data_IF_676614156996
#
_entry.id   IF_676614156996
#
_cell.length_a   1.000
_cell.length_b   1.000
_cell.length_c   1.000
_cell.angle_alpha   90.00
_cell.angle_beta   90.00
_cell.angle_gamma   90.00
#
_symmetry.space_group_name_H-M   'P 1'
#
loop_
_entity.id
_entity.type
_entity.pdbx_description
1 polymer ?
#
# COMPACT_ATOMS: atom_id res chain seq x y z
N UNK A 1 -2.22 -15.73 18.40
CA UNK A 1 -3.64 -15.43 18.22
C UNK A 1 -4.79 -16.41 18.60
N UNK A 2 -5.81 -15.62 18.62
CA UNK A 2 -7.43 -16.52 19.27
C UNK A 2 -7.76 -16.69 18.13
N UNK A 3 -8.38 -18.10 18.20
CA UNK A 3 -9.33 -18.47 17.23
C UNK A 3 -10.22 -17.71 16.40
N UNK A 4 -11.09 -17.03 17.64
CA UNK A 4 -11.66 -15.99 17.50
C UNK A 4 -11.55 -14.50 16.43
N UNK A 5 -10.38 -14.29 16.93
CA UNK A 5 -9.65 -13.42 16.10
C UNK A 5 -9.49 -13.68 14.49
N UNK A 6 -9.19 -14.91 14.30
CA UNK A 6 -9.00 -15.46 13.29
C UNK A 6 -10.42 -15.70 12.21
N UNK A 7 -11.41 -16.41 12.82
CA UNK A 7 -12.95 -16.28 12.49
C UNK A 7 -13.41 -14.59 12.29
N UNK A 8 -12.98 -14.29 12.70
CA UNK A 8 -13.75 -12.48 12.78
C UNK A 8 -12.98 -12.08 11.95
N UNK A 9 -11.74 -11.97 11.46
CA UNK A 9 -10.79 -11.36 10.60
C UNK A 9 -11.17 -12.14 8.57
N UNK A 10 -11.55 -13.88 9.11
CA UNK A 10 -11.86 -14.74 7.99
C UNK A 10 -13.19 -13.92 7.56
N UNK A 11 -14.78 -13.71 8.19
CA UNK A 11 -15.59 -13.41 8.08
C UNK A 11 -16.27 -11.39 7.27
N UNK A 12 -15.29 -10.45 8.55
CA UNK A 12 -15.39 -9.22 8.47
C UNK A 12 -14.66 -8.78 7.18
N UNK A 13 -13.92 -9.20 7.38
CA UNK A 13 -12.44 -8.15 5.72
C UNK A 13 -12.98 -8.66 4.52
N UNK A 14 -13.73 -9.29 4.28
CA UNK A 14 -14.35 -9.54 2.68
C UNK A 14 -15.38 -9.10 3.24
N UNK A 15 -16.71 -8.32 3.63
CA UNK A 15 -18.08 -7.84 3.92
C UNK A 15 -17.52 -5.96 4.04
N UNK A 16 -15.73 -5.50 4.73
CA UNK A 16 -15.34 -4.51 4.67
C UNK A 16 -15.25 -4.21 3.27
N UNK A 17 -14.35 -5.10 2.48
CA UNK A 17 -14.27 -4.84 1.19
C UNK A 17 -15.01 -4.44 0.59
N UNK A 18 -15.81 -5.10 0.29
CA UNK A 18 -17.57 -5.11 -0.13
C UNK A 18 -18.17 -3.30 0.02
N UNK A 19 -17.82 -3.47 1.18
CA UNK A 19 -19.05 -1.69 1.33
C UNK A 19 -17.86 -0.54 1.65
N UNK A 20 -16.20 -0.67 1.69
CA UNK A 20 -15.42 -0.17 1.70
C UNK A 20 -14.22 0.13 0.94
N UNK A 21 -14.40 -0.44 -0.06
CA UNK A 21 -13.42 -1.29 -1.37
C UNK A 21 -13.45 -0.12 -1.89
N UNK A 22 -12.42 0.63 -2.45
CA UNK A 22 -12.11 1.38 -3.29
C UNK A 22 -11.34 0.52 -4.36
N UNK A 23 -11.80 0.53 -6.07
CA UNK A 23 -10.94 0.23 -6.99
C UNK A 23 -10.07 1.12 -7.17
N UNK A 24 -9.12 -0.02 -7.17
CA UNK A 24 -7.54 0.45 -7.56
C UNK A 24 -7.00 -0.92 -8.65
N UNK A 25 -5.89 0.40 -9.17
CA UNK A 25 -5.16 -0.59 -10.61
C UNK A 25 -3.82 -1.08 -10.46
N UNK A 26 -3.52 -2.26 -10.12
CA UNK A 26 -2.61 -2.93 -10.07
C UNK A 26 -1.62 -2.95 -11.55
N UNK A 27 -0.83 -2.58 -11.72
CA UNK A 27 0.51 -2.92 -12.83
C UNK A 27 1.42 -3.29 -12.38
N UNK A 28 1.64 -4.73 -12.94
CA UNK A 28 2.81 -5.82 -13.08
C UNK A 28 3.87 -5.40 -13.68
N UNK A 29 5.09 -5.48 -13.38
CA UNK A 29 6.41 -5.41 -14.23
C UNK A 29 6.46 -5.33 -15.37
N UNK A 30 5.52 -6.51 -15.50
CA UNK A 30 5.48 -6.73 -17.30
C UNK A 30 4.49 -5.87 -18.10
N UNK A 31 3.69 -4.92 -17.27
CA UNK A 31 3.03 -3.49 -17.91
C UNK A 31 1.80 -4.12 -18.02
N UNK A 32 1.29 -5.48 -17.31
CA UNK A 32 -0.48 -5.78 -17.35
C UNK A 32 -0.65 -4.92 -16.24
N UNK A 33 -2.22 -4.72 -16.71
CA UNK A 33 -3.34 -3.82 -15.57
C UNK A 33 -4.30 -5.14 -15.01
N UNK A 34 -4.55 -5.21 -13.89
CA UNK A 34 -5.40 -5.35 -13.49
C UNK A 34 -6.21 -4.53 -12.45
N UNK A 35 -7.40 -4.64 -12.39
CA UNK A 35 -8.58 -3.64 -11.22
C UNK A 35 -9.06 -4.25 -10.44
N UNK A 36 -8.56 -4.19 -9.46
CA UNK A 36 -8.74 -5.09 -7.74
C UNK A 36 -9.91 -4.25 -6.79
N UNK A 37 -10.17 -4.39 -6.66
CA UNK A 37 -11.33 -3.74 -5.20
C UNK A 37 -10.25 -4.01 -3.87
N UNK A 38 -10.03 -2.88 -3.37
CA UNK A 38 -8.85 -2.99 -2.01
C UNK A 38 -9.09 -2.20 -0.89
N UNK A 39 -8.85 -2.45 0.12
CA UNK A 39 -9.04 -1.37 0.90
C UNK A 39 -7.96 -0.96 1.23
N UNK A 40 -8.23 0.40 0.84
CA UNK A 40 -7.10 1.67 1.37
C UNK A 40 -7.11 2.46 2.63
N UNK A 41 -6.08 2.20 3.29
CA UNK A 41 -5.46 2.68 4.15
C UNK A 41 -5.37 4.61 4.18
N UNK A 42 -5.20 5.25 5.05
CA UNK A 42 -4.79 6.99 5.22
C UNK A 42 -3.35 6.88 4.53
N UNK A 43 -3.58 8.01 3.37
CA UNK A 43 -1.83 7.99 3.55
C UNK A 43 -1.11 8.62 4.49
N UNK A 44 -0.14 7.85 5.52
CA UNK A 44 0.77 8.48 6.05
C UNK A 44 2.16 8.78 5.46
N UNK A 45 2.58 9.83 6.72
CA UNK A 45 4.06 10.36 6.39
C UNK A 45 5.15 9.15 6.91
N UNK A 46 6.22 8.79 6.49
CA UNK A 46 7.11 8.00 7.30
C UNK A 46 8.33 9.17 7.23
N UNK A 47 8.90 9.46 7.85
CA UNK A 47 9.99 10.47 8.17
C UNK A 47 11.56 9.08 8.29
N UNK A 48 12.07 8.78 7.37
CA UNK A 48 13.58 8.53 7.39
C UNK A 48 14.54 9.22 7.67
N UNK A 49 14.89 9.28 9.19
CA UNK A 49 16.31 10.07 8.86
C UNK A 49 17.88 9.26 8.10
N UNK A 50 18.01 9.96 7.13
CA UNK A 50 19.49 9.70 6.33
C UNK A 50 20.76 10.70 7.03
N UNK A 51 21.89 10.14 6.32
CA UNK A 51 23.24 10.77 6.37
C UNK A 51 23.10 12.60 6.06
N UNK A 52 22.19 12.51 5.12
CA UNK A 52 22.07 13.56 3.87
C UNK A 52 21.07 14.76 4.45
N UNK A 53 20.19 13.85 5.61
CA UNK A 53 18.83 14.63 5.89
C UNK A 53 17.63 13.68 6.40
N UNK A 54 16.83 14.51 6.14
CA UNK A 54 15.19 13.59 6.25
C UNK A 54 14.98 13.27 4.70
N UNK A 55 14.47 11.67 4.56
CA UNK A 55 13.79 11.80 3.22
C UNK A 55 12.50 11.53 3.70
N UNK A 56 11.14 12.24 3.15
CA UNK A 56 9.84 12.43 3.12
C UNK A 56 9.65 11.02 2.40
N UNK A 57 8.80 9.97 2.67
CA UNK A 57 7.95 9.07 2.01
C UNK A 57 6.52 9.09 2.68
N UNK A 58 5.73 9.11 1.22
CA UNK A 58 4.22 9.24 1.66
C UNK A 58 3.65 7.75 1.60
N UNK A 59 3.12 6.99 2.21
CA UNK A 59 3.21 5.38 2.12
C UNK A 59 1.75 5.26 2.81
N UNK A 60 1.30 4.04 1.86
CA UNK A 60 -0.24 3.59 2.44
C UNK A 60 -0.69 1.74 1.95
N UNK A 61 -0.79 1.94 3.66
CA UNK A 61 -1.68 0.31 3.63
C UNK A 61 -2.78 0.25 2.61
N UNK A 62 -2.21 -1.14 2.07
CA UNK A 62 -3.44 -1.55 1.28
C UNK A 62 -3.97 -3.07 1.28
N UNK A 63 -5.24 -3.66 1.55
CA UNK A 63 -5.29 -5.14 2.14
C UNK A 63 -6.33 -5.53 0.60
N UNK A 64 -5.64 -6.04 0.28
CA UNK A 64 -7.24 -7.20 -0.80
C UNK A 64 -6.88 -8.53 -0.52
N UNK A 65 -8.33 -9.02 -0.91
CA UNK A 65 -8.51 -10.25 -0.48
C UNK A 65 -7.49 -11.19 -1.41
N UNK A 66 -7.25 -12.39 -1.07
CA UNK A 66 -6.27 -13.24 -1.26
C UNK A 66 -6.44 -13.87 -3.38
N UNK A 67 -7.83 -13.96 -3.04
CA UNK A 67 -8.84 -14.86 -3.86
C UNK A 67 -8.27 -13.92 -5.59
N UNK A 68 -8.39 -12.29 -5.12
CA UNK A 68 -8.41 -11.08 -6.02
C UNK A 68 -7.15 -10.69 -6.57
N UNK A 69 -6.35 -11.16 -5.58
CA UNK A 69 -4.89 -11.00 -5.27
C UNK A 69 -4.18 -10.94 -6.89
N UNK A 70 -3.73 -10.35 -7.94
CA UNK A 70 -2.76 -10.35 -8.79
C UNK A 70 -1.38 -11.35 -8.67
N UNK A 71 -1.50 -12.60 -9.60
CA UNK A 71 -0.34 -13.01 -9.90
C UNK A 71 0.98 -12.85 -9.55
N UNK A 72 1.29 -11.36 -9.51
CA UNK A 72 2.82 -11.09 -9.28
C UNK A 72 2.22 -9.26 -8.69
N UNK A 73 2.52 -9.32 -7.09
CA UNK A 73 2.52 -8.27 -6.65
C UNK A 73 3.88 -7.24 -5.91
N UNK A 74 5.01 -8.51 -6.16
CA UNK A 74 6.54 -7.83 -6.14
C UNK A 74 7.01 -6.64 -7.53
N UNK A 75 7.44 -5.67 -6.98
CA UNK A 75 7.64 -4.60 -8.06
C UNK A 75 6.41 -4.43 -8.78
N UNK A 76 4.88 -4.65 -8.62
CA UNK A 76 4.04 -3.96 -8.93
C UNK A 76 3.78 -2.64 -8.68
N UNK A 77 3.15 -1.74 -9.02
CA UNK A 77 2.68 -0.58 -9.22
C UNK A 77 1.13 -0.44 -8.66
N UNK A 78 0.49 0.61 -7.96
CA UNK A 78 -0.78 0.41 -7.63
C UNK A 78 -1.46 1.88 -8.05
N UNK A 79 -2.25 2.01 -8.39
CA UNK A 79 -3.20 3.50 -8.87
C UNK A 79 -4.02 3.53 -8.03
N UNK A 80 -4.16 4.38 -7.20
CA UNK A 80 -5.00 4.77 -6.09
C UNK A 80 -5.77 6.34 -6.61
N UNK A 81 -6.80 6.66 -6.68
CA UNK A 81 -7.52 7.57 -7.06
C UNK A 81 -6.54 8.87 -8.33
N UNK A 82 -6.21 7.81 -9.32
CA UNK A 82 -5.26 8.91 -10.32
C UNK A 82 -3.48 8.96 -9.93
N UNK A 83 -3.43 8.33 -8.21
CA UNK A 83 -1.61 8.49 -7.84
C UNK A 83 -1.31 7.49 -8.05
N UNK A 84 0.11 7.13 -8.14
CA UNK A 84 0.68 6.39 -8.44
C UNK A 84 1.67 5.77 -7.27
N UNK A 85 1.66 4.68 -7.01
CA UNK A 85 2.52 3.93 -5.85
C UNK A 85 2.94 2.53 -6.06
N UNK A 86 4.40 2.93 -5.61
CA UNK A 86 4.75 1.42 -5.49
C UNK A 86 4.78 0.12 -4.31
N UNK A 87 4.60 -0.55 -4.90
CA UNK A 87 4.58 -1.76 -3.78
C UNK A 87 6.02 -2.02 -2.90
N UNK A 88 6.39 -1.87 -2.40
CA UNK A 88 7.49 -1.76 -1.26
C UNK A 88 7.45 -3.20 -0.88
N UNK A 89 6.26 -3.67 -0.05
CA UNK A 89 6.14 -4.73 0.98
C UNK A 89 5.03 -5.59 0.54
N UNK A 90 4.85 -7.06 0.43
CA UNK A 90 3.83 -7.75 0.65
C UNK A 90 3.77 -9.01 1.96
N UNK A 91 2.77 -8.88 2.66
CA UNK A 91 2.16 -9.91 3.99
C UNK A 91 1.17 -10.89 3.67
N UNK A 92 1.34 -12.12 3.61
CA UNK A 92 -0.37 -12.61 3.45
C UNK A 92 -0.51 -12.81 4.93
N UNK A 93 -1.56 -12.67 4.92
CA UNK A 93 -2.71 -12.01 6.58
C UNK A 93 -3.77 -13.31 6.03
N UNK A 94 -3.84 -14.59 6.08
CA UNK A 94 -5.19 -15.64 6.05
C UNK A 94 -5.61 -15.60 4.88
N UNK A 95 -6.72 -14.89 4.94
CA UNK A 95 -7.86 -14.58 3.53
C UNK A 95 -7.46 -13.40 2.78
N UNK A 96 -6.82 -12.71 3.08
CA UNK A 96 -6.38 -11.02 2.83
C UNK A 96 -4.57 -11.18 2.53
N UNK A 97 -4.39 -10.28 1.87
CA UNK A 97 -2.88 -9.99 1.46
C UNK A 97 -2.92 -8.73 1.70
N UNK A 98 -1.52 -8.11 2.56
CA UNK A 98 -1.53 -7.06 3.15
C UNK A 98 -0.25 -6.47 2.18
N UNK A 99 -0.39 -4.86 1.30
CA UNK A 99 0.43 -4.19 1.12
C UNK A 99 0.89 -2.96 1.46
N UNK A 100 1.79 -2.68 1.77
CA UNK A 100 3.02 -1.24 2.09
C UNK A 100 2.78 -1.32 0.26
N UNK A 101 2.70 0.47 0.30
CA UNK A 101 2.98 0.93 -0.89
C UNK A 101 3.57 2.33 -0.49
N UNK A 102 4.35 2.35 -1.36
CA UNK A 102 5.49 4.12 -1.00
C UNK A 102 4.99 5.06 -2.68
N UNK A 103 4.57 5.93 -2.48
CA UNK A 103 4.13 7.31 -3.69
C UNK A 103 5.29 7.52 -4.39
N UNK A 104 4.82 7.20 -6.02
CA UNK A 104 6.14 7.35 -6.67
C UNK A 104 6.03 8.68 -6.98
N UNK A 105 6.26 10.16 -6.37
CA UNK A 105 6.34 11.07 -6.06
C UNK A 105 8.17 11.19 -5.96
N UNK A 106 9.04 12.17 -6.47
CA UNK A 106 10.34 12.56 -6.08
C UNK A 106 10.05 12.55 -4.62
N UNK A 107 10.77 11.99 -3.98
CA UNK A 107 11.45 11.86 -2.65
C UNK A 107 11.76 13.14 -2.17
N UNK A 108 11.23 13.87 -1.28
CA UNK A 108 11.21 15.12 -0.85
C UNK A 108 12.85 15.17 0.32
N UNK A 109 13.68 15.29 -0.60
CA UNK A 109 15.06 15.85 0.49
C UNK A 109 14.86 17.10 1.42
N UNK A 110 14.24 16.42 2.41
CA UNK A 110 14.55 18.23 3.30
C UNK A 110 16.02 18.14 3.64
N UNK A 111 16.69 19.55 3.37
CA UNK A 111 17.91 19.79 3.37
C UNK A 111 18.11 20.42 4.86
N UNK A 112 18.67 20.18 5.74
CA UNK A 112 18.74 20.69 7.25
C UNK A 112 20.13 21.66 7.10
N UNK A 113 19.73 22.74 6.88
CA UNK A 113 20.68 24.05 6.44
C UNK A 113 20.09 25.10 5.87
N UNK A 114 18.73 25.71 5.53
CA UNK A 114 18.74 26.42 4.99
C UNK A 114 17.92 27.43 5.83
N UNK A 115 18.28 27.22 7.05
CA UNK A 115 18.43 28.99 7.64
C UNK A 115 19.10 30.17 7.25
N UNK A 116 19.09 30.59 6.05
CA UNK A 116 20.17 32.06 5.47
C UNK A 116 19.43 33.12 6.48
N UNK A 117 20.55 33.59 7.48
CA UNK A 117 20.28 34.95 7.93
C UNK A 117 19.73 34.45 9.83
#
# INVERSE_FOLDING_TARGET
>A
MSQFSEIFAAMGAPVLAEYLGASVVFTTAAGVAATVTALVGAEQVDENGIDEGREIRRVRGISIAAADAPATLINATVTIGGVLYAVEAVEAAGSMVRLRAVRLTRAELSREGYRGK
#
